data_IF_171114914718
#
_entry.id   IF_171114914718
#
_cell.length_a   1.000
_cell.length_b   1.000
_cell.length_c   1.000
_cell.angle_alpha   90.00
_cell.angle_beta   90.00
_cell.angle_gamma   90.00
#
_symmetry.space_group_name_H-M   'P 1'
#
loop_
_entity.id
_entity.type
_entity.pdbx_description
1 polymer ?
#
# COMPACT_ATOMS: atom_id res chain seq x y z
N UNK A 1 -6.40 25.60 -22.40
CA UNK A 1 -5.67 25.08 -23.99
C UNK A 1 -5.97 23.46 -23.33
N UNK A 2 -6.73 22.47 -23.55
CA UNK A 2 -6.82 20.92 -23.23
C UNK A 2 -5.29 20.46 -24.53
N UNK A 3 -4.85 20.52 -23.25
CA UNK A 3 -3.57 19.29 -24.23
C UNK A 3 -3.87 18.00 -24.36
N UNK A 4 -4.06 17.76 -25.60
CA UNK A 4 -4.59 16.05 -26.40
C UNK A 4 -2.97 15.37 -26.21
N UNK A 5 -2.83 14.55 -25.41
CA UNK A 5 -2.11 13.04 -25.49
C UNK A 5 -2.01 12.27 -25.92
N UNK A 6 -1.22 12.18 -27.40
CA UNK A 6 -1.13 11.04 -28.06
C UNK A 6 -1.43 9.59 -27.52
N UNK A 7 -2.62 8.36 -28.17
CA UNK A 7 -2.18 7.47 -27.70
C UNK A 7 -1.14 6.48 -27.55
N UNK A 8 -0.13 6.49 -28.26
CA UNK A 8 0.90 5.96 -28.21
C UNK A 8 1.89 6.44 -27.56
N UNK A 9 1.72 7.56 -26.68
CA UNK A 9 2.41 8.14 -25.31
C UNK A 9 2.04 7.41 -24.53
N UNK A 10 0.56 7.57 -24.36
CA UNK A 10 -0.13 7.10 -22.52
C UNK A 10 0.41 5.57 -22.43
N UNK A 11 0.26 3.95 -23.75
CA UNK A 11 0.36 2.88 -23.54
C UNK A 11 2.10 3.11 -23.11
N UNK A 12 2.97 3.75 -23.54
CA UNK A 12 4.39 3.96 -23.57
C UNK A 12 4.42 4.01 -21.80
N UNK A 13 3.75 5.69 -21.13
CA UNK A 13 3.64 5.67 -19.91
C UNK A 13 2.99 4.73 -18.89
N UNK A 14 2.03 3.92 -19.33
CA UNK A 14 1.61 2.98 -18.34
C UNK A 14 2.57 1.69 -18.39
N UNK A 15 3.28 1.02 -20.07
CA UNK A 15 4.30 0.54 -19.67
C UNK A 15 5.42 0.58 -18.63
N UNK A 16 5.90 1.41 -19.13
CA UNK A 16 7.22 1.70 -17.93
C UNK A 16 6.82 2.26 -16.80
N UNK A 17 5.54 2.45 -15.93
CA UNK A 17 5.37 2.43 -14.49
C UNK A 17 5.05 0.99 -14.36
N UNK A 18 4.64 0.29 -15.39
CA UNK A 18 4.58 -1.32 -14.56
C UNK A 18 5.76 -1.86 -14.26
N UNK A 19 6.86 -1.40 -15.44
CA UNK A 19 8.25 -1.96 -15.14
C UNK A 19 8.71 -1.46 -14.14
N UNK A 20 8.89 -0.78 -13.67
CA UNK A 20 9.34 0.78 -12.90
C UNK A 20 8.64 0.07 -11.37
N UNK A 21 7.67 -0.63 -11.14
CA UNK A 21 6.91 -0.78 -10.38
C UNK A 21 7.78 -2.07 -10.16
N UNK A 22 7.62 -3.11 -11.04
CA UNK A 22 8.03 -4.58 -11.03
C UNK A 22 9.74 -4.51 -10.05
N UNK A 23 10.38 -3.35 -10.57
CA UNK A 23 11.76 -3.16 -10.19
C UNK A 23 12.37 -2.51 -9.31
N UNK A 24 11.16 -1.36 -8.91
CA UNK A 24 11.83 -0.54 -7.77
C UNK A 24 10.60 -0.28 -6.53
N UNK A 25 9.22 -1.10 -6.94
CA UNK A 25 8.04 -1.27 -6.06
C UNK A 25 7.38 -0.18 -6.49
N UNK A 26 7.29 0.74 -5.27
CA UNK A 26 6.44 1.98 -5.08
C UNK A 26 6.74 3.35 -5.73
N UNK A 27 6.85 3.46 -6.93
CA UNK A 27 7.36 4.97 -7.11
C UNK A 27 7.11 4.94 -8.67
N UNK A 28 6.41 4.30 -9.81
CA UNK A 28 6.63 4.45 -11.04
C UNK A 28 5.80 5.73 -11.50
N UNK A 29 4.65 5.92 -10.76
CA UNK A 29 3.97 7.31 -11.11
C UNK A 29 5.10 8.40 -10.95
N UNK A 30 5.81 8.89 -10.08
CA UNK A 30 6.65 10.23 -10.02
C UNK A 30 7.88 9.89 -10.51
N UNK A 31 8.54 8.75 -11.57
CA UNK A 31 9.57 8.07 -12.47
C UNK A 31 8.79 8.66 -13.51
N UNK A 32 7.35 8.66 -14.12
CA UNK A 32 6.90 8.72 -15.30
C UNK A 32 6.98 10.60 -15.13
N UNK A 33 6.71 10.94 -14.50
CA UNK A 33 6.73 12.55 -14.18
C UNK A 33 7.66 13.38 -14.05
N UNK A 34 8.54 12.80 -14.12
CA UNK A 34 10.11 13.33 -14.26
C UNK A 34 10.52 13.05 -15.60
N UNK A 35 10.17 11.96 -16.41
CA UNK A 35 10.73 11.88 -17.57
C UNK A 35 9.33 11.94 -19.05
N UNK A 36 8.23 12.40 -18.53
CA UNK A 36 7.75 13.00 -20.03
C UNK A 36 7.10 14.29 -19.03
N UNK A 37 7.60 14.99 -18.03
CA UNK A 37 7.12 16.15 -17.69
C UNK A 37 5.53 16.42 -17.83
N UNK A 38 4.81 15.51 -17.46
CA UNK A 38 3.11 14.85 -17.67
C UNK A 38 2.69 15.31 -16.22
N UNK A 39 1.34 15.96 -15.75
CA UNK A 39 1.16 16.19 -14.62
C UNK A 39 0.74 14.98 -13.87
N UNK A 40 1.26 14.69 -12.52
CA UNK A 40 1.07 13.40 -12.27
C UNK A 40 -0.47 13.16 -12.33
N UNK A 41 -1.52 13.49 -12.29
CA UNK A 41 -3.02 13.53 -11.92
C UNK A 41 -3.09 12.99 -13.74
N UNK A 42 -2.79 13.68 -14.43
CA UNK A 42 -2.94 12.88 -15.72
C UNK A 42 -2.25 10.97 -16.08
N UNK A 43 -1.70 11.23 -15.34
CA UNK A 43 -0.25 10.17 -15.07
C UNK A 43 -1.29 8.74 -13.80
N UNK A 44 -1.80 9.46 -13.14
CA UNK A 44 -2.80 8.36 -12.26
C UNK A 44 -4.11 8.46 -13.27
N UNK A 45 -4.76 9.10 -13.57
CA UNK A 45 -6.03 9.20 -14.57
C UNK A 45 -5.69 7.62 -15.92
N UNK A 46 -4.45 7.74 -16.18
CA UNK A 46 -4.11 6.97 -17.15
C UNK A 46 -4.06 5.28 -16.88
N UNK A 47 -3.51 5.57 -15.35
CA UNK A 47 -3.71 4.08 -14.55
C UNK A 47 -4.48 3.64 -14.39
N UNK A 48 -5.09 4.72 -14.04
CA UNK A 48 -7.07 4.11 -13.33
C UNK A 48 -7.77 3.38 -14.68
N UNK A 49 -7.24 3.88 -15.67
CA UNK A 49 -7.97 3.50 -16.85
C UNK A 49 -7.55 2.11 -17.45
N UNK A 50 -6.22 1.91 -17.12
CA UNK A 50 -5.43 1.08 -17.82
C UNK A 50 -6.04 -0.28 -16.68
N UNK A 51 -6.11 0.03 -15.44
CA UNK A 51 -6.76 -1.14 -14.19
C UNK A 51 -5.49 -1.68 -14.07
N UNK A 52 -4.26 -0.46 -13.72
CA UNK A 52 -2.90 -1.19 -13.45
C UNK A 52 -3.47 -0.60 -11.58
N UNK A 53 -3.90 -1.60 -10.90
CA UNK A 53 -3.17 -1.53 -9.29
C UNK A 53 -1.65 -1.34 -9.14
N UNK A 54 -1.37 -0.28 -8.78
CA UNK A 54 -0.63 0.56 -8.24
C UNK A 54 -0.48 0.12 -6.47
N UNK A 55 0.65 -0.45 -6.39
CA UNK A 55 0.59 -0.33 -4.66
C UNK A 55 -0.05 0.77 -3.85
N UNK A 56 -0.92 1.24 -4.01
CA UNK A 56 -1.92 2.03 -3.41
C UNK A 56 -2.03 1.55 -1.75
N UNK A 57 -1.46 1.45 -1.16
CA UNK A 57 -2.23 1.77 0.37
C UNK A 57 -3.65 1.86 0.15
N UNK A 58 -4.07 0.59 0.70
CA UNK A 58 -5.99 0.75 0.49
C UNK A 58 -6.62 1.75 0.70
N UNK A 59 -6.41 2.87 -0.17
CA UNK A 59 -7.87 4.17 0.03
C UNK A 59 -8.56 3.21 -0.62
N UNK A 60 -9.38 2.78 0.12
CA UNK A 60 -10.83 2.34 -0.75
C UNK A 60 -11.33 3.44 -1.48
N UNK A 61 -11.34 3.07 -2.90
CA UNK A 61 -12.08 3.91 -4.30
C UNK A 61 -13.07 3.04 -4.27
N UNK A 62 -14.24 3.33 -3.38
CA UNK A 62 -15.96 3.04 -3.91
C UNK A 62 -16.30 4.21 -4.42
N UNK A 63 -17.22 3.36 -5.72
CA UNK A 63 -17.74 4.54 -6.54
C UNK A 63 -18.96 5.42 -5.97
N UNK A 64 -19.37 5.59 -4.70
CA UNK A 64 -20.44 5.95 -4.53
C UNK A 64 -20.57 6.87 -3.16
N UNK A 65 -20.87 8.46 -2.94
CA UNK A 65 -21.19 8.68 -2.15
C UNK A 65 -22.22 8.49 -1.42
N UNK A 66 -21.90 7.87 -0.20
CA UNK A 66 -23.04 8.13 1.03
C UNK A 66 -22.39 8.27 2.34
N UNK A 67 -22.78 9.42 3.01
CA UNK A 67 -22.74 9.26 4.61
C UNK A 67 -22.87 8.14 5.33
N UNK A 68 -22.02 7.08 5.83
CA UNK A 68 -22.22 6.41 6.71
C UNK A 68 -21.43 6.11 7.95
N UNK A 69 -21.35 6.02 9.22
CA UNK A 69 -20.22 5.99 9.67
C UNK A 69 -19.23 4.54 9.76
N UNK A 70 -17.71 4.82 9.52
CA UNK A 70 -16.77 3.37 9.60
C UNK A 70 -17.41 2.54 10.65
N UNK A 71 -18.25 1.59 10.84
CA UNK A 71 -18.38 0.48 11.19
C UNK A 71 -17.44 -0.07 11.75
N UNK A 72 -16.19 -0.11 12.85
CA UNK A 72 -14.86 -0.36 13.41
C UNK A 72 -15.30 -1.94 13.37
N UNK A 73 -14.80 -2.78 12.49
CA UNK A 73 -14.88 -3.94 12.12
C UNK A 73 -14.50 -4.53 13.21
N UNK A 74 -15.27 -5.28 14.29
CA UNK A 74 -14.88 -5.71 15.81
C UNK A 74 -13.91 -6.77 15.94
N UNK A 75 -13.76 -7.68 14.63
CA UNK A 75 -13.23 -8.74 14.18
C UNK A 75 -11.32 -8.19 14.73
N UNK A 76 -11.20 -7.00 14.42
CA UNK A 76 -10.29 -6.56 13.71
C UNK A 76 -9.33 -6.67 15.41
N UNK A 77 -10.23 -5.67 16.32
CA UNK A 77 -9.91 -5.83 17.69
C UNK A 77 -9.75 -6.74 18.37
N UNK A 78 -10.73 -7.50 18.14
CA UNK A 78 -10.43 -9.43 18.85
C UNK A 78 -9.20 -9.95 18.01
N UNK A 79 -8.93 -9.78 17.08
CA UNK A 79 -7.64 -10.50 16.49
C UNK A 79 -6.49 -9.77 17.19
N UNK A 80 -6.81 -8.06 17.44
CA UNK A 80 -5.69 -7.86 18.00
C UNK A 80 -5.07 -8.11 19.28
N UNK A 81 -6.08 -7.95 20.41
CA UNK A 81 -6.01 -8.60 21.48
C UNK A 81 -5.55 -9.94 21.94
N UNK A 82 -5.99 -11.11 20.77
CA UNK A 82 -5.91 -12.11 20.57
C UNK A 82 -4.00 -12.57 20.75
N UNK A 83 -3.64 -11.28 19.76
CA UNK A 83 -2.28 -11.28 19.10
C UNK A 83 -1.05 -10.83 20.48
N UNK A 84 -1.84 -9.85 21.57
CA UNK A 84 -1.32 -9.20 22.60
C UNK A 84 -1.20 -10.09 23.65
N UNK A 85 -2.11 -10.94 23.90
CA UNK A 85 -2.13 -12.01 25.22
C UNK A 85 -1.22 -12.73 24.73
N UNK A 86 -0.97 -13.72 23.39
CA UNK A 86 0.00 -14.36 23.01
C UNK A 86 1.81 -13.89 23.23
N UNK A 87 1.51 -12.87 22.71
CA UNK A 87 3.07 -11.93 22.88
C UNK A 87 3.19 -11.85 24.22
N UNK A 88 2.10 -11.20 25.50
CA UNK A 88 2.59 -11.59 26.61
C UNK A 88 3.17 -13.34 27.20
N UNK A 89 2.26 -14.11 26.57
CA UNK A 89 2.90 -15.62 27.44
C UNK A 89 4.84 -15.45 27.03
N UNK A 90 4.62 -15.41 26.03
CA UNK A 90 6.16 -15.63 25.13
C UNK A 90 6.85 -14.76 25.61
N UNK A 91 6.38 -13.78 25.91
CA UNK A 91 7.56 -12.68 27.11
C UNK A 91 7.91 -12.99 28.62
N UNK A 92 6.70 -13.95 29.20
CA UNK A 92 7.09 -14.61 30.89
C UNK A 92 7.80 -15.80 30.41
N UNK A 93 8.09 -16.55 29.32
CA UNK A 93 8.63 -17.40 28.78
C UNK A 93 9.99 -17.19 28.89
N UNK A 94 10.53 -16.48 27.72
CA UNK A 94 11.46 -15.68 27.66
C UNK A 94 11.98 -15.47 28.78
N UNK A 95 11.17 -14.20 29.75
CA UNK A 95 11.87 -14.54 31.52
C UNK A 95 11.99 -15.49 32.02
N UNK A 96 11.51 -16.24 32.10
CA UNK A 96 11.53 -18.09 32.90
C UNK A 96 12.89 -18.33 32.51
N UNK A 97 13.27 -18.68 31.23
CA UNK A 97 14.34 -18.65 30.29
C UNK A 97 15.40 -18.37 30.63
N UNK A 98 15.49 -16.70 30.43
CA UNK A 98 16.64 -15.83 31.11
C UNK A 98 17.04 -15.85 32.59
N UNK A 99 16.05 -16.18 33.54
CA UNK A 99 16.15 -16.37 34.51
C UNK A 99 16.90 -17.66 35.00
N UNK A 100 16.46 -18.75 33.84
CA UNK A 100 17.18 -19.99 34.28
C UNK A 100 18.62 -20.25 33.93
N UNK A 101 18.98 -19.33 32.91
CA UNK A 101 20.57 -19.20 32.33
C UNK A 101 20.92 -18.89 33.17
N UNK A 102 20.32 -17.36 33.87
CA UNK A 102 21.19 -16.15 34.34
C UNK A 102 21.37 -17.04 36.06
N UNK A 103 20.77 -18.01 35.97
CA UNK A 103 20.80 -18.91 37.07
C UNK A 103 21.99 -19.75 37.21
N UNK A 104 22.25 -20.43 36.12
CA UNK A 104 23.14 -20.94 35.92
C UNK A 104 24.69 -20.61 35.70
N UNK A 105 24.83 -19.06 35.35
CA UNK A 105 25.85 -18.71 36.00
C UNK A 105 26.27 -17.99 36.84
#
# INVERSE_FOLDING_TARGET
>A
MAVRYDQQTKDKVVDFVREYNESHGRGGQSAAVAKWSISPLTVKSWLDKAGVSTPSKPIMASPFRSTNLRKTDPDCAINTLERMAEIQTQLSKLESEYFSLKSTL
#
